data_IF_116664726725
#
_entry.id   IF_116664726725
#
_cell.length_a   1.000
_cell.length_b   1.000
_cell.length_c   1.000
_cell.angle_alpha   90.00
_cell.angle_beta   90.00
_cell.angle_gamma   90.00
#
_symmetry.space_group_name_H-M   'P 1'
#
loop_
_entity.id
_entity.type
_entity.pdbx_description
1 polymer ?
#
# COMPACT_ATOMS: atom_id res chain seq x y z
N UNK A 1 -20.88 22.92 -19.99
CA UNK A 1 -19.67 22.80 -19.32
C UNK A 1 -18.55 22.53 -20.52
N UNK A 2 -17.70 22.95 -19.76
CA UNK A 2 -16.26 22.89 -20.14
C UNK A 2 -16.05 21.52 -20.81
N UNK A 3 -15.39 20.80 -21.99
CA UNK A 3 -15.27 19.87 -22.12
C UNK A 3 -13.88 19.05 -21.67
N UNK A 4 -14.65 17.81 -20.96
CA UNK A 4 -13.44 17.22 -20.43
C UNK A 4 -11.95 17.20 -20.98
N UNK A 5 -12.27 17.11 -22.16
CA UNK A 5 -10.79 17.20 -23.36
C UNK A 5 -10.10 18.94 -23.14
N UNK A 6 -10.59 19.54 -23.17
CA UNK A 6 -9.78 21.28 -22.55
C UNK A 6 -9.35 21.27 -21.56
N UNK A 7 -10.08 21.08 -20.44
CA UNK A 7 -9.30 20.89 -18.83
C UNK A 7 -8.23 20.03 -18.83
N UNK A 8 -8.07 18.56 -19.63
CA UNK A 8 -6.80 18.01 -19.60
C UNK A 8 -5.70 18.24 -20.55
N UNK A 9 -6.22 18.94 -21.41
CA UNK A 9 -4.98 20.08 -22.45
C UNK A 9 -4.43 20.93 -21.47
N UNK A 10 -5.29 21.78 -21.13
CA UNK A 10 -4.72 22.78 -20.17
C UNK A 10 -3.99 22.77 -18.83
N UNK A 11 -4.23 21.84 -18.48
CA UNK A 11 -3.44 20.93 -17.23
C UNK A 11 -2.10 20.04 -17.69
N UNK A 12 -2.07 19.41 -18.52
CA UNK A 12 -0.88 19.17 -19.38
C UNK A 12 -0.27 20.43 -19.56
N UNK A 13 -0.40 21.31 -20.69
CA UNK A 13 -0.14 22.73 -20.82
C UNK A 13 0.82 23.09 -19.43
N UNK A 14 0.11 23.22 -18.34
CA UNK A 14 0.66 23.80 -16.99
C UNK A 14 1.60 23.22 -16.68
N UNK A 15 1.57 21.39 -16.66
CA UNK A 15 2.70 20.69 -16.15
C UNK A 15 3.81 20.95 -16.72
N UNK A 16 3.78 20.86 -18.25
CA UNK A 16 4.88 20.82 -19.03
C UNK A 16 5.74 22.31 -18.83
N UNK A 17 5.17 23.93 -18.51
CA UNK A 17 5.53 25.07 -18.14
C UNK A 17 6.45 24.36 -16.70
N UNK A 18 6.29 23.72 -15.48
CA UNK A 18 7.17 23.40 -14.61
C UNK A 18 8.50 22.16 -14.90
N UNK A 19 8.38 22.10 -16.04
CA UNK A 19 9.43 21.04 -16.67
C UNK A 19 10.44 21.79 -17.00
N UNK A 20 11.82 21.49 -16.55
CA UNK A 20 13.01 22.05 -17.20
C UNK A 20 13.11 21.95 -18.71
N UNK A 21 13.60 22.68 -19.51
CA UNK A 21 13.27 23.05 -21.05
C UNK A 21 15.43 22.37 -21.25
N UNK A 22 14.64 21.81 -22.82
CA UNK A 22 16.92 21.46 -23.32
C UNK A 22 16.71 22.83 -23.87
N UNK A 23 18.30 23.22 -23.99
CA UNK A 23 19.16 24.27 -24.89
C UNK A 23 18.34 24.44 -26.49
N UNK A 24 17.88 23.67 -27.21
CA UNK A 24 17.65 23.11 -28.31
C UNK A 24 16.17 22.84 -28.35
N UNK A 25 15.28 23.68 -27.39
CA UNK A 25 14.17 23.44 -27.10
C UNK A 25 13.36 22.02 -27.16
N UNK A 26 12.10 21.87 -26.66
CA UNK A 26 11.39 20.71 -26.01
C UNK A 26 11.89 20.63 -24.37
N UNK A 27 11.12 19.71 -23.89
CA UNK A 27 11.26 19.03 -22.59
C UNK A 27 12.55 18.69 -22.37
N UNK A 28 13.30 18.89 -21.55
CA UNK A 28 14.62 18.06 -21.51
C UNK A 28 14.45 16.65 -20.55
N UNK A 29 14.66 15.34 -20.97
CA UNK A 29 14.51 14.70 -20.56
C UNK A 29 15.45 14.25 -19.29
N UNK A 30 14.69 14.59 -17.86
CA UNK A 30 15.47 14.13 -16.51
C UNK A 30 14.57 13.57 -15.70
N UNK A 31 15.68 12.78 -14.88
CA UNK A 31 14.84 12.23 -13.66
C UNK A 31 13.94 13.30 -13.28
N UNK A 32 14.19 14.26 -12.84
CA UNK A 32 13.50 15.48 -12.23
C UNK A 32 12.37 15.83 -12.80
N UNK A 33 11.93 15.80 -14.19
CA UNK A 33 11.18 16.14 -15.43
C UNK A 33 10.35 15.11 -15.01
N UNK A 34 10.65 13.57 -14.92
CA UNK A 34 9.76 12.81 -14.50
C UNK A 34 8.58 12.28 -13.35
N UNK A 35 9.73 13.22 -12.05
CA UNK A 35 8.85 12.87 -10.50
C UNK A 35 7.98 14.06 -10.68
N UNK A 36 8.50 15.62 -11.44
CA UNK A 36 7.65 16.27 -11.36
C UNK A 36 5.90 16.09 -11.96
N UNK A 37 5.99 15.12 -13.45
CA UNK A 37 4.99 14.67 -13.90
C UNK A 37 4.26 13.38 -13.42
N UNK A 38 4.93 12.67 -12.43
CA UNK A 38 4.32 11.61 -11.32
C UNK A 38 3.43 12.31 -10.44
N UNK A 39 3.76 13.15 -9.74
CA UNK A 39 3.64 14.37 -8.83
C UNK A 39 2.30 14.98 -9.14
N UNK A 40 2.02 15.78 -10.58
CA UNK A 40 1.16 16.65 -10.65
C UNK A 40 0.53 15.88 -11.78
N UNK A 41 0.34 14.86 -12.21
CA UNK A 41 -0.40 14.24 -13.34
C UNK A 41 -1.86 13.98 -12.68
N UNK A 42 -2.62 14.36 -13.15
CA UNK A 42 -3.74 14.08 -12.29
C UNK A 42 -4.42 12.54 -12.47
N UNK A 43 -3.90 11.80 -13.06
CA UNK A 43 -3.76 10.59 -13.24
C UNK A 43 -2.48 9.32 -12.13
N UNK A 44 -1.73 10.05 -11.80
CA UNK A 44 -0.32 9.20 -11.79
C UNK A 44 -0.39 10.35 -10.26
N UNK A 45 -0.95 11.37 -10.32
CA UNK A 45 -0.33 11.78 -8.93
C UNK A 45 -0.59 10.89 -7.70
N UNK A 46 0.02 11.17 -6.55
CA UNK A 46 -0.68 10.14 -5.10
C UNK A 46 -0.87 8.69 -5.36
N UNK A 47 -0.84 8.06 -6.84
CA UNK A 47 -0.79 6.84 -7.06
C UNK A 47 0.13 5.63 -6.81
N UNK A 48 1.07 6.01 -6.84
CA UNK A 48 2.25 5.31 -6.18
C UNK A 48 2.95 5.35 -5.34
N UNK A 49 3.19 4.18 -4.64
CA UNK A 49 3.33 4.29 -3.48
C UNK A 49 4.52 3.06 -2.72
N UNK A 50 5.32 3.07 -2.25
CA UNK A 50 5.91 1.67 -1.14
C UNK A 50 5.21 0.99 -0.43
N UNK A 51 4.99 -0.23 -0.47
CA UNK A 51 4.44 -1.03 0.15
C UNK A 51 5.66 -1.80 0.95
N UNK A 52 5.75 -1.25 2.41
CA UNK A 52 6.75 -1.75 3.34
C UNK A 52 6.72 -2.68 4.05
N UNK A 53 5.61 -3.61 3.75
CA UNK A 53 5.40 -4.73 4.23
C UNK A 53 6.19 -6.04 2.80
N UNK A 54 5.10 -5.77 1.87
CA UNK A 54 5.90 -6.84 0.80
C UNK A 54 6.88 -5.91 -0.05
N UNK A 55 7.80 -4.72 0.15
CA UNK A 55 8.92 -4.24 -0.40
C UNK A 55 8.43 -3.71 -1.69
N UNK A 56 7.44 -3.81 -1.96
CA UNK A 56 6.65 -3.84 -3.41
C UNK A 56 6.33 -2.55 -3.54
N UNK A 57 6.18 -1.62 -5.15
CA UNK A 57 5.52 -0.75 -5.81
C UNK A 57 4.29 -0.72 -6.25
N UNK A 58 3.17 -0.19 -5.38
CA UNK A 58 1.82 -0.60 -5.14
C UNK A 58 1.20 0.46 -5.93
N UNK A 59 0.24 0.44 -6.93
CA UNK A 59 -0.60 1.53 -7.40
C UNK A 59 -2.20 1.70 -6.12
N UNK A 60 -1.94 2.57 -5.66
CA UNK A 60 -2.88 2.63 -4.96
C UNK A 60 -4.54 3.45 -5.14
N UNK A 61 -4.19 3.52 -6.28
CA UNK A 61 -5.64 4.67 -7.14
C UNK A 61 -6.24 3.72 -8.42
N UNK A 62 -7.32 4.07 -8.19
CA UNK A 62 -7.82 3.69 -9.45
C UNK A 62 -7.43 3.94 -10.98
N UNK A 63 -6.98 3.64 -11.96
CA UNK A 63 -6.40 4.12 -12.97
C UNK A 63 -7.22 4.30 -14.27
N UNK A 64 -7.04 4.84 -15.55
CA UNK A 64 -7.89 4.55 -16.52
C UNK A 64 -7.38 3.17 -17.55
N UNK A 65 -7.00 2.60 -17.00
CA UNK A 65 -6.90 1.01 -17.38
C UNK A 65 -7.49 0.08 -16.30
N UNK A 66 -7.47 -1.29 -16.84
CA UNK A 66 -7.89 -2.06 -16.02
C UNK A 66 -7.18 -3.18 -15.11
N UNK A 67 -6.43 -3.50 -14.12
CA UNK A 67 -5.39 -3.67 -13.13
C UNK A 67 -6.07 -5.31 -12.58
N UNK A 68 -5.17 -6.32 -12.24
CA UNK A 68 -5.31 -7.37 -11.65
C UNK A 68 -5.29 -7.15 -10.31
N UNK A 69 -4.33 -6.31 -9.48
CA UNK A 69 -3.91 -6.11 -8.47
C UNK A 69 -3.30 -5.05 -8.11
N UNK A 70 -2.85 -4.86 -6.64
CA UNK A 70 -2.36 -3.48 -6.11
C UNK A 70 -0.99 -3.33 -6.67
N UNK A 71 0.00 -4.28 -7.18
CA UNK A 71 2.00 -3.89 -7.51
C UNK A 71 1.38 -3.67 -8.94
N UNK A 72 2.64 -2.68 -8.97
CA UNK A 72 3.05 -2.04 -10.06
C UNK A 72 3.50 -3.28 -10.90
N UNK A 73 2.81 -3.46 -12.34
CA UNK A 73 3.09 -4.50 -13.50
C UNK A 73 3.63 -3.69 -14.62
N UNK A 74 4.42 -4.78 -15.85
CA UNK A 74 5.28 -4.22 -16.66
C UNK A 74 4.03 -3.68 -17.78
N UNK A 75 2.55 -4.06 -17.87
CA UNK A 75 1.62 -3.65 -18.24
C UNK A 75 1.18 -1.88 -17.70
N UNK A 76 1.49 -2.14 -16.58
CA UNK A 76 1.16 -0.79 -16.24
C UNK A 76 2.33 0.38 -16.03
N UNK A 77 3.82 -0.13 -16.07
CA UNK A 77 4.99 0.38 -17.03
C UNK A 77 4.40 1.32 -18.08
N UNK A 78 3.63 0.40 -19.07
CA UNK A 78 3.52 0.66 -20.28
C UNK A 78 2.65 2.15 -20.67
N UNK A 79 1.60 1.78 -19.44
CA UNK A 79 0.36 2.50 -19.68
C UNK A 79 1.21 4.56 -19.24
N UNK A 80 2.47 3.91 -18.03
CA UNK A 80 2.57 5.04 -17.75
C UNK A 80 3.37 5.83 -18.56
N UNK A 81 4.42 5.07 -19.33
CA UNK A 81 5.05 5.56 -20.25
C UNK A 81 4.52 6.42 -21.43
N UNK A 82 3.32 5.93 -22.13
CA UNK A 82 2.71 6.47 -22.85
C UNK A 82 2.43 7.58 -22.19
N UNK A 83 1.33 7.73 -21.01
CA UNK A 83 1.55 8.97 -20.49
C UNK A 83 2.50 10.31 -20.17
N UNK A 84 3.62 9.25 -20.29
CA UNK A 84 4.58 10.41 -20.13
C UNK A 84 5.02 11.30 -21.53
N UNK A 85 4.84 10.08 -22.20
CA UNK A 85 5.17 10.80 -24.04
C UNK A 85 4.27 11.88 -23.96
N UNK A 86 3.15 12.58 -23.89
CA UNK A 86 2.32 13.49 -23.76
C UNK A 86 3.27 14.81 -23.08
N UNK A 87 4.28 14.55 -22.29
CA UNK A 87 5.20 15.68 -21.27
C UNK A 87 6.78 15.43 -22.28
N UNK A 88 6.32 15.08 -23.34
CA UNK A 88 7.99 14.70 -23.69
C UNK A 88 9.09 13.76 -23.54
N UNK A 89 8.73 12.95 -22.60
CA UNK A 89 9.58 11.77 -21.41
C UNK A 89 9.45 11.08 -22.08
N UNK A 90 10.69 10.21 -22.67
CA UNK A 90 10.49 9.48 -23.37
C UNK A 90 11.42 8.00 -23.37
N UNK A 91 12.07 8.33 -22.21
CA UNK A 91 13.06 7.32 -21.82
C UNK A 91 12.61 6.55 -20.13
N UNK A 92 12.50 5.16 -20.56
CA UNK A 92 12.11 3.82 -19.77
C UNK A 92 13.10 4.19 -18.33
N UNK A 93 14.08 4.32 -18.73
CA UNK A 93 15.26 3.85 -17.41
C UNK A 93 14.93 4.82 -16.83
N UNK A 94 14.46 6.29 -16.84
CA UNK A 94 14.47 7.87 -16.38
C UNK A 94 12.87 7.39 -15.69
N UNK A 95 11.68 6.98 -16.27
CA UNK A 95 10.86 7.10 -15.22
C UNK A 95 10.98 5.83 -14.60
N UNK A 96 11.06 4.96 -14.60
CA UNK A 96 11.33 3.93 -13.35
C UNK A 96 12.37 4.51 -12.42
N UNK A 97 13.39 5.18 -12.63
CA UNK A 97 13.95 5.75 -11.82
C UNK A 97 13.04 6.77 -10.45
N UNK A 98 12.42 6.96 -11.19
CA UNK A 98 11.28 8.31 -10.67
C UNK A 98 10.60 7.64 -10.00
N UNK A 99 9.97 6.60 -10.79
CA UNK A 99 8.87 5.55 -10.23
C UNK A 99 9.45 5.35 -8.38
N UNK A 100 10.63 4.55 -8.75
CA UNK A 100 11.38 4.43 -7.42
C UNK A 100 11.14 5.38 -6.50
N UNK A 101 11.43 6.54 -7.10
CA UNK A 101 11.77 7.86 -6.12
C UNK A 101 10.32 8.01 -5.18
N UNK A 102 9.69 8.60 -6.35
CA UNK A 102 7.91 8.86 -5.74
C UNK A 102 7.46 7.60 -5.18
N UNK A 103 7.57 6.59 -5.18
CA UNK A 103 7.30 5.61 -4.55
C UNK A 103 7.78 5.36 -2.95
N UNK A 104 9.35 5.30 -2.93
CA UNK A 104 9.89 5.86 -1.47
C UNK A 104 9.05 7.41 -0.56
N UNK A 105 9.18 8.24 -1.58
CA UNK A 105 8.83 9.33 -0.98
C UNK A 105 7.23 9.03 0.15
N UNK A 106 6.37 8.35 -0.85
CA UNK A 106 5.08 7.79 -0.51
C UNK A 106 5.10 6.77 -0.10
N UNK A 107 5.69 5.95 1.06
CA UNK A 107 5.93 4.88 1.15
C UNK A 107 4.37 4.52 2.46
N UNK A 108 4.42 3.60 2.54
CA UNK A 108 3.30 3.11 3.75
C UNK A 108 3.41 1.71 3.96
N UNK A 109 2.52 1.25 5.21
CA UNK A 109 2.35 0.17 5.64
C UNK A 109 1.42 -0.51 5.96
N UNK A 110 0.48 -1.55 5.25
CA UNK A 110 -0.74 -1.52 5.49
C UNK A 110 -1.06 -1.97 6.78
N UNK A 111 -0.39 -2.73 7.82
CA UNK A 111 -0.85 -2.79 9.36
C UNK A 111 -0.41 -2.07 10.02
N UNK A 112 0.58 -1.46 9.65
CA UNK A 112 0.96 0.06 10.81
C UNK A 112 -0.06 1.01 10.91
N UNK A 113 -0.31 0.84 9.46
CA UNK A 113 -1.65 2.27 9.05
C UNK A 113 -2.49 1.82 10.00
N UNK A 114 -3.35 0.55 9.17
CA UNK A 114 -4.95 -0.15 10.53
C UNK A 114 -4.51 0.05 11.75
N UNK A 115 -3.59 -0.44 12.49
CA UNK A 115 -3.71 -0.96 13.44
C UNK A 115 -3.75 0.94 14.18
N UNK A 116 -2.44 2.17 13.53
CA UNK A 116 -2.58 3.44 13.82
C UNK A 116 -4.45 4.02 13.90
N UNK A 117 -4.90 3.72 12.98
CA UNK A 117 -6.56 3.99 12.47
C UNK A 117 -7.47 3.34 13.47
N UNK A 118 -7.21 2.37 14.59
CA UNK A 118 -8.30 1.40 15.57
C UNK A 118 -8.75 2.67 16.79
N UNK A 119 -9.35 2.61 16.69
CA UNK A 119 -10.40 3.31 18.15
C UNK A 119 -10.75 2.91 19.13
N UNK A 120 -10.70 2.56 20.10
CA UNK A 120 -10.50 1.37 21.31
C UNK A 120 -12.18 1.72 21.80
N UNK A 121 -13.46 1.02 21.55
CA UNK A 121 -14.50 1.40 22.01
C UNK A 121 -14.70 1.04 23.46
N UNK A 122 -13.93 0.82 24.46
CA UNK A 122 -14.05 0.14 25.73
C UNK A 122 -14.78 -1.43 25.92
N UNK A 123 -15.14 -2.02 25.03
CA UNK A 123 -15.23 -3.53 25.16
C UNK A 123 -13.75 -4.18 25.01
N UNK A 124 -14.04 -5.49 26.09
CA UNK A 124 -13.60 -5.76 26.68
C UNK A 124 -13.82 -7.60 25.64
N UNK A 125 -12.93 -8.23 24.23
CA UNK A 125 -12.71 -8.47 24.09
C UNK A 125 -11.91 -10.09 23.66
N UNK A 126 -10.94 -9.85 23.99
CA UNK A 126 -9.98 -10.83 24.24
C UNK A 126 -9.83 -11.58 25.13
N UNK A 127 -10.14 -11.53 26.49
CA UNK A 127 -10.54 -12.45 27.45
C UNK A 127 -11.60 -13.30 27.29
N UNK A 128 -12.80 -12.90 26.24
CA UNK A 128 -13.44 -14.40 26.37
C UNK A 128 -13.33 -14.98 25.22
N UNK A 129 -12.33 -14.77 23.71
CA UNK A 129 -12.43 -14.54 22.16
C UNK A 129 -12.47 -16.05 22.09
N UNK A 130 -11.39 -16.84 22.86
CA UNK A 130 -11.23 -18.19 22.61
C UNK A 130 -12.35 -18.80 23.38
N UNK A 131 -12.82 -18.73 24.55
CA UNK A 131 -13.99 -19.00 24.66
C UNK A 131 -15.24 -19.32 23.87
N UNK A 132 -15.70 -17.87 23.77
CA UNK A 132 -16.83 -17.83 22.54
C UNK A 132 -16.71 -17.79 21.07
N UNK A 133 -15.51 -18.54 20.29
CA UNK A 133 -15.21 -18.63 19.22
C UNK A 133 -15.01 -20.01 18.81
N UNK A 134 -13.85 -20.46 20.01
CA UNK A 134 -13.49 -21.87 20.07
C UNK A 134 -14.26 -22.77 21.21
N UNK A 135 -14.88 -22.46 21.95
CA UNK A 135 -15.22 -23.54 22.70
C UNK A 135 -14.08 -23.68 23.97
N UNK A 136 -12.86 -22.69 24.09
CA UNK A 136 -11.56 -23.36 24.99
C UNK A 136 -12.33 -22.87 26.56
N UNK A 137 -11.74 -23.21 27.32
CA UNK A 137 -12.08 -23.15 28.84
C UNK A 137 -11.55 -21.42 28.69
N UNK A 138 -12.61 -20.95 29.86
CA UNK A 138 -12.91 -19.81 30.48
C UNK A 138 -12.08 -19.38 31.61
N UNK A 139 -10.51 -19.69 31.26
CA UNK A 139 -9.92 -19.02 32.87
C UNK A 139 -8.85 -18.08 31.79
N UNK A 140 -8.11 -17.56 33.27
CA UNK A 140 -6.92 -16.49 33.07
C UNK A 140 -5.97 -17.18 32.22
N UNK A 141 -5.40 -18.25 32.36
CA UNK A 141 -4.41 -18.63 31.24
C UNK A 141 -5.56 -18.56 30.18
N UNK A 142 -6.15 -19.21 29.39
CA UNK A 142 -6.49 -19.22 28.03
C UNK A 142 -6.50 -17.85 27.40
N UNK A 143 -6.90 -16.37 28.35
CA UNK A 143 -7.10 -15.03 27.85
C UNK A 143 -5.78 -14.70 28.00
N UNK A 144 -4.70 -14.94 28.98
CA UNK A 144 -3.42 -14.58 28.64
C UNK A 144 -2.59 -14.88 27.48
N UNK A 145 -2.79 -16.23 27.43
CA UNK A 145 -2.43 -16.44 26.09
C UNK A 145 -2.46 -15.78 24.61
N UNK A 146 -3.93 -15.24 24.50
CA UNK A 146 -4.34 -15.01 23.21
C UNK A 146 -3.84 -13.25 23.51
N UNK A 147 -4.10 -12.67 24.32
CA UNK A 147 -3.30 -11.72 24.43
C UNK A 147 -2.20 -11.23 24.49
N UNK A 148 -1.05 -12.36 24.71
CA UNK A 148 0.47 -11.95 24.81
C UNK A 148 0.41 -12.39 23.19
N UNK A 149 0.08 -13.33 22.58
CA UNK A 149 -0.09 -13.87 21.05
C UNK A 149 -0.38 -12.44 20.64
N UNK A 150 -1.52 -12.02 20.73
CA UNK A 150 -1.71 -10.38 19.80
C UNK A 150 -0.59 -9.33 20.03
N UNK A 151 -0.42 -9.12 21.18
CA UNK A 151 1.09 -8.07 21.37
C UNK A 151 2.21 -8.69 20.71
N UNK A 152 2.47 -9.84 20.85
CA UNK A 152 3.59 -10.08 19.90
C UNK A 152 3.35 -10.04 18.74
N UNK A 153 2.48 -10.15 17.89
CA UNK A 153 2.11 -9.63 16.50
C UNK A 153 2.30 -8.58 16.18
N UNK A 154 1.55 -7.43 17.31
CA UNK A 154 1.58 -6.05 17.41
C UNK A 154 3.39 -5.45 17.45
N UNK A 155 4.03 -5.79 18.01
CA UNK A 155 4.80 -5.84 18.13
C UNK A 155 6.14 -6.10 17.23
N UNK A 156 5.92 -7.06 16.65
CA UNK A 156 6.60 -7.41 15.34
C UNK A 156 6.58 -6.96 14.18
N UNK A 157 5.26 -5.72 13.93
CA UNK A 157 4.98 -4.61 13.09
C UNK A 157 5.62 -3.85 13.34
N UNK A 158 5.53 -3.29 14.34
CA UNK A 158 6.43 -2.15 14.58
C UNK A 158 8.23 -2.26 14.77
N UNK A 159 8.16 -3.31 15.11
CA UNK A 159 10.00 -3.35 15.79
C UNK A 159 9.85 -4.98 14.82
N UNK A 160 10.26 -4.97 13.64
CA UNK A 160 10.48 -5.84 12.81
C UNK A 160 11.94 -6.52 13.15
N UNK A 161 11.54 -7.85 13.09
CA UNK A 161 13.32 -8.47 13.75
C UNK A 161 13.27 -8.56 15.13
N UNK A 162 12.09 -8.35 15.89
CA UNK A 162 12.25 -8.63 17.23
C UNK A 162 12.13 -9.89 17.97
N UNK A 163 12.75 -10.17 18.95
CA UNK A 163 12.55 -11.76 19.31
C UNK A 163 11.20 -11.96 20.13
N UNK A 164 10.76 -13.29 19.27
CA UNK A 164 9.42 -13.42 20.43
C UNK A 164 9.14 -15.02 19.53
N UNK A 165 9.38 -15.54 21.32
CA UNK A 165 9.24 -17.09 21.19
C UNK A 165 8.34 -17.50 21.56
N UNK A 166 7.17 -16.92 22.08
CA UNK A 166 5.34 -17.40 22.23
C UNK A 166 5.10 -18.27 20.92
N UNK A 167 4.63 -19.20 21.15
CA UNK A 167 3.21 -19.61 20.09
C UNK A 167 2.70 -19.93 20.70
N UNK A 168 1.17 -19.94 20.09
CA UNK A 168 -0.29 -20.24 20.44
C UNK A 168 -0.53 -21.68 19.65
N UNK A 169 -0.96 -22.79 20.57
CA UNK A 169 -1.45 -23.74 19.96
C UNK A 169 -2.56 -24.17 20.32
N UNK A 170 -3.63 -24.05 18.99
CA UNK A 170 -5.14 -24.85 19.52
C UNK A 170 -4.86 -25.73 18.62
N UNK A 171 -5.38 -26.68 20.32
CA UNK A 171 -5.87 -28.19 19.97
C UNK A 171 -6.87 -28.21 20.26
N UNK A 172 -7.74 -29.69 19.35
CA UNK A 172 -9.26 -29.89 19.33
C UNK A 172 -9.88 -30.44 17.99
N UNK A 173 -10.74 -30.94 18.19
CA UNK A 173 -11.37 -31.79 17.11
C UNK A 173 -11.52 -31.11 15.44
N UNK A 174 -11.56 -31.94 14.35
CA UNK A 174 -11.49 -31.40 13.32
C UNK A 174 -13.29 -30.66 13.25
N UNK A 175 -13.36 -29.45 12.29
CA UNK A 175 -14.29 -28.55 12.46
C UNK A 175 -14.43 -27.71 13.83
N UNK A 176 -13.65 -27.54 14.41
CA UNK A 176 -13.54 -26.52 15.74
C UNK A 176 -13.60 -25.16 15.10
N UNK A 177 -13.26 -25.02 14.07
CA UNK A 177 -12.99 -23.53 13.64
C UNK A 177 -12.04 -23.47 14.13
N UNK A 178 -10.77 -23.76 14.33
CA UNK A 178 -9.36 -23.38 14.83
C UNK A 178 -8.76 -22.29 13.70
N UNK A 179 -8.56 -22.72 11.73
CA UNK A 179 -8.02 -22.00 11.03
C UNK A 179 -8.97 -20.80 10.80
N UNK A 180 -10.40 -20.98 10.51
CA UNK A 180 -10.81 -19.74 10.46
C UNK A 180 -10.48 -18.71 11.26
N UNK A 181 -10.71 -19.18 12.84
CA UNK A 181 -10.50 -18.03 13.57
C UNK A 181 -9.61 -17.18 13.63
N UNK A 182 -8.07 -17.72 12.93
CA UNK A 182 -6.85 -17.04 12.43
C UNK A 182 -6.75 -16.39 11.42
N UNK A 183 -7.63 -16.89 10.21
CA UNK A 183 -8.50 -16.25 8.95
C UNK A 183 -9.48 -14.74 9.05
N UNK A 184 -9.56 -14.51 9.99
CA UNK A 184 -10.63 -13.75 10.75
C UNK A 184 -9.68 -12.98 11.72
N UNK A 185 -8.73 -13.32 11.99
CA UNK A 185 -7.83 -11.92 12.44
C UNK A 185 -7.23 -11.74 11.91
N UNK A 186 -6.72 -12.12 10.39
CA UNK A 186 -6.06 -11.26 9.63
C UNK A 186 -7.03 -10.50 8.79
N UNK A 187 -6.01 -9.01 8.37
CA UNK A 187 -6.43 -7.89 8.13
C UNK A 187 -6.92 -8.33 6.33
N UNK A 188 -6.65 -8.86 5.98
CA UNK A 188 -6.40 -9.83 4.50
C UNK A 188 -6.82 -11.05 4.47
N UNK A 189 -7.36 -11.64 3.50
CA UNK A 189 -7.42 -13.12 3.29
C UNK A 189 -5.61 -13.25 1.76
#
# INVERSE_FOLDING_TARGET
MPNESENTRSTISNIRKMLSQAEKGGVQNTIQNCVTVLQNDPVLADSIRLNLLSERIDIVKPMGWQRSGPTLTDTDMMYILRRMEKYGLYSEKRVSAAIRIVANENHYHPIRDYLNDLKWDGAERISHALHRFLGAAEDELTAEALKIFLLGAIKRVFHPGCKFEMMLCLVGGQGAGKSSFFRLLAIKD
#
